data_IF_468220224158
#
_entry.id   IF_468220224158
#
_cell.length_a   1.000
_cell.length_b   1.000
_cell.length_c   1.000
_cell.angle_alpha   90.00
_cell.angle_beta   90.00
_cell.angle_gamma   90.00
#
_symmetry.space_group_name_H-M   'P 1'
#
loop_
_entity.id
_entity.type
_entity.pdbx_description
1 polymer ?
#
# COMPACT_ATOMS: atom_id res chain seq x y z
N UNK A 1 -68.28 -7.16 -14.73
CA UNK A 1 -66.99 -7.08 -14.32
C UNK A 1 -66.25 -8.01 -14.70
N UNK A 2 -65.28 -8.74 -15.63
CA UNK A 2 -64.65 -9.80 -16.16
C UNK A 2 -63.47 -9.80 -15.24
N UNK A 3 -63.31 -11.26 -14.33
CA UNK A 3 -62.25 -11.14 -13.04
C UNK A 3 -60.94 -11.63 -14.07
N UNK A 4 -59.96 -11.34 -13.87
CA UNK A 4 -58.83 -11.87 -14.49
C UNK A 4 -58.53 -12.89 -14.19
N UNK A 5 -58.42 -14.27 -14.64
CA UNK A 5 -58.16 -15.52 -14.47
C UNK A 5 -56.49 -15.79 -14.38
N UNK A 6 -55.93 -16.09 -13.26
CA UNK A 6 -54.76 -16.64 -13.96
C UNK A 6 -54.43 -17.74 -14.53
N UNK A 7 -54.25 -17.48 -15.87
CA UNK A 7 -53.95 -19.09 -16.20
C UNK A 7 -52.71 -19.18 -16.03
N UNK A 8 -52.63 -20.52 -15.29
CA UNK A 8 -50.71 -20.86 -15.02
C UNK A 8 -50.66 -22.13 -16.00
N UNK A 9 -49.78 -21.82 -16.91
CA UNK A 9 -49.19 -22.02 -18.52
C UNK A 9 -47.74 -21.76 -17.58
N UNK A 10 -47.46 -22.90 -17.29
CA UNK A 10 -46.00 -23.31 -16.78
C UNK A 10 -45.35 -23.63 -18.17
N UNK A 11 -45.13 -23.04 -19.19
CA UNK A 11 -44.41 -23.30 -20.33
C UNK A 11 -42.81 -24.08 -19.60
N UNK A 12 -42.16 -25.16 -20.57
CA UNK A 12 -41.27 -25.75 -19.56
C UNK A 12 -39.88 -24.50 -20.16
N UNK A 13 -40.14 -24.17 -20.86
CA UNK A 13 -39.32 -23.17 -21.70
C UNK A 13 -39.35 -21.84 -20.30
N UNK A 14 -40.14 -21.87 -19.52
CA UNK A 14 -39.73 -20.76 -18.51
C UNK A 14 -38.63 -21.27 -17.30
N UNK A 15 -39.57 -22.95 -17.24
CA UNK A 15 -38.52 -23.56 -15.96
C UNK A 15 -36.74 -23.73 -16.76
N UNK A 16 -36.66 -23.97 -17.40
CA UNK A 16 -35.26 -24.16 -18.34
C UNK A 16 -34.66 -22.81 -18.06
N UNK A 17 -35.18 -21.46 -18.19
CA UNK A 17 -35.03 -20.74 -18.02
C UNK A 17 -34.26 -19.68 -16.64
N UNK A 18 -35.74 -20.46 -15.71
CA UNK A 18 -35.20 -20.25 -14.04
C UNK A 18 -34.09 -20.99 -13.70
N UNK A 19 -33.92 -22.09 -13.94
CA UNK A 19 -32.66 -23.03 -13.71
C UNK A 19 -31.70 -22.60 -14.29
N UNK A 20 -31.39 -21.66 -15.43
CA UNK A 20 -30.13 -21.44 -15.93
C UNK A 20 -30.20 -20.21 -15.24
N UNK A 21 -31.00 -19.44 -14.75
CA UNK A 21 -30.93 -18.31 -14.07
C UNK A 21 -29.86 -18.11 -12.90
N UNK A 22 -30.75 -19.31 -12.13
CA UNK A 22 -29.94 -19.95 -10.67
C UNK A 22 -28.44 -20.24 -10.73
N UNK A 23 -28.10 -21.27 -12.07
CA UNK A 23 -26.73 -21.66 -12.23
C UNK A 23 -26.13 -20.31 -12.41
N UNK A 24 -26.71 -19.58 -13.34
CA UNK A 24 -25.61 -18.46 -13.23
C UNK A 24 -25.71 -17.59 -12.19
N UNK A 25 -26.47 -17.17 -11.63
CA UNK A 25 -26.37 -16.30 -10.17
C UNK A 25 -25.14 -17.31 -9.00
N UNK A 26 -25.03 -19.00 -8.88
CA UNK A 26 -24.31 -19.60 -8.10
C UNK A 26 -22.86 -19.26 -8.69
N UNK A 27 -22.86 -19.59 -9.69
CA UNK A 27 -21.65 -19.54 -10.50
C UNK A 27 -20.80 -17.51 -10.61
N UNK A 28 -21.85 -16.98 -10.68
CA UNK A 28 -21.62 -15.18 -10.15
C UNK A 28 -20.95 -15.32 -8.83
N UNK A 29 -22.04 -15.96 -8.01
CA UNK A 29 -21.29 -15.59 -6.98
C UNK A 29 -20.46 -16.31 -5.86
N UNK A 30 -19.98 -17.72 -6.29
CA UNK A 30 -18.59 -18.05 -6.11
C UNK A 30 -17.46 -17.60 -6.67
N UNK A 31 -17.69 -16.54 -7.82
CA UNK A 31 -16.61 -15.96 -8.20
C UNK A 31 -16.13 -14.23 -7.61
N UNK A 32 -17.71 -14.13 -7.22
CA UNK A 32 -17.32 -13.04 -6.28
C UNK A 32 -16.76 -13.10 -5.16
N UNK A 33 -17.11 -14.24 -4.19
CA UNK A 33 -16.14 -14.73 -3.07
C UNK A 33 -15.02 -14.89 -3.28
N UNK A 34 -14.60 -15.68 -4.36
CA UNK A 34 -12.73 -15.92 -4.68
C UNK A 34 -12.76 -14.25 -5.22
N UNK A 35 -13.01 -13.70 -5.86
CA UNK A 35 -11.96 -12.32 -6.03
C UNK A 35 -11.90 -10.99 -4.54
N UNK A 36 -12.96 -11.42 -3.64
CA UNK A 36 -13.32 -10.65 -2.72
C UNK A 36 -12.40 -11.38 -1.78
N UNK A 37 -11.90 -12.83 -1.65
CA UNK A 37 -10.82 -13.44 -0.68
C UNK A 37 -9.16 -12.87 -1.34
N UNK A 38 -9.38 -13.04 -2.12
CA UNK A 38 -8.04 -12.63 -3.20
C UNK A 38 -7.91 -11.41 -2.65
N UNK A 39 -8.35 -10.47 -3.14
CA UNK A 39 -8.69 -8.88 -2.96
C UNK A 39 -8.04 -8.69 -1.34
N UNK A 40 -8.67 -9.46 -0.50
CA UNK A 40 -8.33 -9.11 1.05
C UNK A 40 -6.83 -9.73 1.25
N UNK A 41 -6.46 -10.52 0.48
CA UNK A 41 -5.25 -11.09 0.54
C UNK A 41 -4.15 -10.02 0.03
N UNK A 42 -4.25 -9.55 -0.83
CA UNK A 42 -3.58 -8.12 -1.65
C UNK A 42 -3.63 -7.01 -0.83
N UNK A 43 -4.47 -6.57 -0.28
CA UNK A 43 -4.74 -5.64 1.07
C UNK A 43 -3.59 -5.81 1.89
N UNK A 44 -3.79 -6.64 2.61
CA UNK A 44 -2.79 -7.44 3.61
C UNK A 44 -1.50 -6.83 3.21
N UNK A 45 -1.26 -7.80 2.01
CA UNK A 45 0.20 -7.69 1.48
C UNK A 45 0.79 -6.27 1.16
N UNK A 46 0.00 -5.40 0.58
CA UNK A 46 0.20 -4.15 0.39
C UNK A 46 0.02 -3.54 1.79
N UNK A 47 -0.36 -3.46 2.74
CA UNK A 47 0.00 -2.82 3.90
C UNK A 47 1.03 -3.33 4.43
N UNK A 48 1.64 -4.83 4.67
CA UNK A 48 2.82 -5.11 4.80
C UNK A 48 4.15 -4.46 4.28
N UNK A 49 3.87 -4.42 3.00
CA UNK A 49 4.95 -4.09 2.18
C UNK A 49 5.04 -2.39 2.69
N UNK A 50 3.86 -1.64 2.49
CA UNK A 50 3.86 -0.22 3.16
C UNK A 50 4.66 -0.13 4.21
N UNK A 51 4.32 -0.71 5.44
CA UNK A 51 4.90 -0.83 6.77
C UNK A 51 6.35 -1.34 6.93
N UNK A 52 7.02 -2.09 6.34
CA UNK A 52 7.90 -2.15 5.66
C UNK A 52 9.33 -1.07 5.11
N UNK A 53 8.64 -0.34 4.42
CA UNK A 53 8.78 0.94 3.61
C UNK A 53 9.09 1.81 4.32
N UNK A 54 7.54 2.05 5.54
CA UNK A 54 7.97 3.19 6.97
C UNK A 54 9.13 3.07 7.62
N UNK A 55 9.04 1.65 7.89
CA UNK A 55 10.11 1.00 8.72
C UNK A 55 11.88 1.52 8.07
N UNK A 56 12.25 1.20 6.69
CA UNK A 56 13.01 1.68 5.92
C UNK A 56 13.84 3.05 5.59
N UNK A 57 12.17 3.82 5.53
CA UNK A 57 12.61 5.58 5.37
C UNK A 57 12.65 6.12 6.77
N UNK A 58 12.11 5.15 8.20
CA UNK A 58 12.36 5.93 9.53
C UNK A 58 13.95 5.91 9.79
N UNK A 59 14.37 4.56 9.50
CA UNK A 59 15.69 3.92 9.56
C UNK A 59 16.60 5.07 8.67
N UNK A 60 16.61 5.63 7.51
CA UNK A 60 17.20 6.33 6.35
C UNK A 60 17.28 7.75 6.89
N UNK A 61 15.97 8.18 7.70
CA UNK A 61 16.23 9.19 8.22
C UNK A 61 16.77 9.95 9.33
N UNK A 62 16.90 8.99 10.34
CA UNK A 62 17.84 8.64 10.95
C UNK A 62 19.38 8.42 11.12
N UNK A 63 19.40 7.88 9.78
CA UNK A 63 21.19 7.40 9.67
C UNK A 63 21.32 8.99 8.34
N UNK A 64 20.62 9.79 7.92
CA UNK A 64 21.04 10.62 7.51
C UNK A 64 20.89 12.05 8.54
N UNK A 65 20.31 12.02 9.70
CA UNK A 65 20.51 13.23 11.00
C UNK A 65 22.02 13.33 11.11
N UNK A 66 22.26 11.23 11.78
CA UNK A 66 23.20 11.19 12.39
C UNK A 66 24.94 11.45 11.40
N UNK A 67 24.50 11.67 9.90
CA UNK A 67 25.54 12.03 9.16
C UNK A 67 25.57 13.49 8.71
N UNK A 68 24.35 14.56 9.26
CA UNK A 68 24.76 16.09 9.20
C UNK A 68 25.05 16.58 10.57
N UNK A 69 24.80 15.37 11.72
CA UNK A 69 25.87 15.85 12.88
C UNK A 69 26.70 15.68 12.87
N UNK A 70 27.49 14.47 12.30
CA UNK A 70 29.21 14.12 12.26
C UNK A 70 29.87 15.27 11.03
N UNK A 71 29.25 15.95 9.74
CA UNK A 71 29.36 16.78 9.25
C UNK A 71 29.50 17.96 9.89
N UNK A 72 28.42 18.48 10.68
CA UNK A 72 28.67 19.76 11.20
C UNK A 72 30.03 19.85 12.48
N UNK A 73 29.66 18.34 12.76
CA UNK A 73 31.22 18.35 13.99
C UNK A 73 32.36 18.16 13.22
N UNK A 74 32.30 17.75 11.83
CA UNK A 74 33.58 17.77 11.25
C UNK A 74 33.83 19.64 10.60
N UNK A 75 32.96 19.91 10.41
CA UNK A 75 33.48 21.23 10.09
C UNK A 75 33.79 22.34 10.60
N UNK A 76 33.53 22.27 12.33
CA UNK A 76 33.64 22.83 13.03
C UNK A 76 34.87 22.32 13.40
N UNK A 77 35.40 21.21 13.68
CA UNK A 77 37.14 20.93 13.71
C UNK A 77 37.88 21.22 12.53
N UNK A 78 37.59 21.45 11.59
CA UNK A 78 37.98 22.05 10.49
C UNK A 78 38.69 23.57 10.51
N UNK A 79 36.99 24.38 11.05
CA UNK A 79 37.42 25.88 11.20
C UNK A 79 38.44 26.10 12.62
N UNK A 80 38.57 25.38 13.20
CA UNK A 80 39.84 25.33 14.38
C UNK A 80 40.69 24.98 14.37
N UNK A 81 40.81 24.34 12.97
CA UNK A 81 41.82 23.63 12.52
C UNK A 81 42.84 24.88 11.67
N UNK A 82 41.83 25.44 10.64
CA UNK A 82 41.97 26.55 10.20
C UNK A 82 42.37 27.70 10.91
N UNK A 83 41.86 28.53 12.37
CA UNK A 83 42.37 29.31 13.39
C UNK A 83 43.87 29.02 13.74
N UNK A 84 43.99 27.50 13.53
CA UNK A 84 44.93 27.38 14.62
C UNK A 84 46.73 27.37 13.38
N UNK A 85 46.46 27.16 12.33
CA UNK A 85 47.15 27.06 11.41
C UNK A 85 47.43 29.03 10.68
N UNK A 86 46.58 29.33 10.47
CA UNK A 86 46.86 30.78 10.64
C UNK A 86 47.41 31.57 11.41
N UNK A 87 47.44 31.22 12.99
CA UNK A 87 48.15 31.66 14.03
C UNK A 87 49.39 31.09 14.06
N UNK A 88 49.71 29.91 13.49
CA UNK A 88 51.38 29.44 13.19
C UNK A 88 51.47 30.07 12.52
N UNK A 89 51.54 30.59 11.16
CA UNK A 89 51.70 31.72 10.14
C UNK A 89 51.98 32.61 10.59
N UNK A 90 51.39 33.46 11.46
CA UNK A 90 51.45 34.73 12.01
C UNK A 90 52.68 35.12 12.91
N UNK A 91 53.19 33.41 13.53
CA UNK A 91 53.93 33.61 14.57
C UNK A 91 54.92 33.13 13.88
N UNK A 92 55.39 32.58 12.93
CA UNK A 92 56.51 32.08 12.52
C UNK A 92 57.50 33.09 11.27
N UNK A 93 56.67 33.92 11.12
CA UNK A 93 57.43 35.28 10.12
C UNK A 93 57.70 35.86 11.56
#
# INVERSE_FOLDING_TARGET
MTRPTFQWQISLGHVIQIAMLVAAAGIGWATFDARITANEKSVVRAMDAQGQMEGRLRALETATARSDERLTSILNMLARIDARLERIERSGD
#
